data_IF_072623008416
#
_entry.id   IF_072623008416
#
_cell.length_a   1.000
_cell.length_b   1.000
_cell.length_c   1.000
_cell.angle_alpha   90.00
_cell.angle_beta   90.00
_cell.angle_gamma   90.00
#
_symmetry.space_group_name_H-M   'P 1'
#
loop_
_entity.id
_entity.type
_entity.pdbx_description
1 polymer ?
#
# COMPACT_ATOMS: atom_id res chain seq x y z
N UNK A 1 10.44 14.86 -15.22
CA UNK A 1 10.78 14.27 -13.88
C UNK A 1 10.98 12.88 -14.14
N UNK A 2 12.16 12.41 -13.72
CA UNK A 2 12.54 11.32 -13.81
C UNK A 2 12.37 10.12 -12.43
N UNK A 3 11.27 9.37 -12.26
CA UNK A 3 11.12 8.77 -11.19
C UNK A 3 11.52 7.46 -11.46
N UNK A 4 12.47 7.11 -10.24
CA UNK A 4 12.96 5.40 -9.61
C UNK A 4 12.09 5.00 -9.11
N UNK A 5 12.40 3.85 -9.23
CA UNK A 5 11.37 2.99 -7.89
C UNK A 5 12.31 2.19 -7.69
N UNK A 6 12.25 1.90 -5.81
CA UNK A 6 13.18 1.09 -5.53
C UNK A 6 12.21 0.18 -4.32
N UNK A 7 12.17 -1.26 -4.60
CA UNK A 7 11.55 -1.94 -3.40
C UNK A 7 11.75 -1.95 -2.32
N UNK A 8 11.32 -1.70 -1.20
CA UNK A 8 11.27 -1.33 0.32
C UNK A 8 12.52 -2.58 0.82
N UNK A 9 13.53 -2.32 1.20
CA UNK A 9 14.59 -3.43 1.81
C UNK A 9 14.78 -2.83 3.10
N UNK A 10 15.55 -2.64 3.99
CA UNK A 10 16.23 -2.41 5.56
C UNK A 10 17.07 -1.36 4.97
N UNK A 11 17.85 -1.39 4.38
CA UNK A 11 18.66 -0.11 3.91
C UNK A 11 17.50 1.13 3.08
N UNK A 12 16.37 0.96 3.40
CA UNK A 12 15.84 2.55 2.91
C UNK A 12 15.09 2.63 3.72
N UNK A 13 15.39 2.32 5.24
CA UNK A 13 14.22 2.08 6.67
C UNK A 13 13.81 3.90 6.62
N UNK A 14 14.92 4.27 6.67
CA UNK A 14 15.29 5.49 7.29
C UNK A 14 14.60 6.70 5.89
N UNK A 15 14.87 6.66 4.77
CA UNK A 15 13.53 7.45 3.45
C UNK A 15 12.49 6.98 3.74
N UNK A 16 11.91 5.54 3.93
CA UNK A 16 10.91 5.28 4.32
C UNK A 16 10.24 5.86 5.59
N UNK A 17 10.74 6.29 6.68
CA UNK A 17 10.43 7.13 7.47
C UNK A 17 10.27 8.68 7.55
N UNK A 18 11.27 9.16 7.26
CA UNK A 18 11.48 10.46 6.41
C UNK A 18 10.11 10.94 5.29
N UNK A 19 9.71 9.86 4.49
CA UNK A 19 8.55 9.90 3.67
C UNK A 19 7.41 10.22 4.54
N UNK A 20 6.92 9.28 5.60
CA UNK A 20 5.85 9.23 6.59
C UNK A 20 5.45 10.10 7.62
N UNK A 21 7.08 10.57 8.23
CA UNK A 21 7.31 11.48 9.30
C UNK A 21 6.56 13.16 8.68
N UNK A 22 7.36 12.96 7.58
CA UNK A 22 7.61 14.84 6.93
C UNK A 22 6.50 15.16 5.92
N UNK A 23 6.34 14.10 5.27
CA UNK A 23 5.91 13.86 3.39
C UNK A 23 4.56 13.71 3.42
N UNK A 24 4.25 12.20 3.44
CA UNK A 24 3.58 11.16 2.74
C UNK A 24 1.43 12.29 3.31
N UNK A 25 1.40 12.75 4.79
CA UNK A 25 0.40 12.89 5.20
C UNK A 25 0.55 14.68 5.24
N UNK A 26 1.41 15.35 4.85
CA UNK A 26 1.92 16.50 5.27
C UNK A 26 0.72 17.93 4.84
N UNK A 27 -0.65 17.16 4.20
CA UNK A 27 -1.78 17.54 3.61
C UNK A 27 -2.78 17.23 4.40
N UNK A 28 -2.41 15.85 5.22
CA UNK A 28 -4.07 15.67 5.87
C UNK A 28 -3.16 15.19 7.03
N UNK A 29 -3.58 15.84 8.21
CA UNK A 29 -2.76 15.52 9.37
C UNK A 29 -3.68 14.27 10.17
N UNK A 30 -4.84 13.75 9.89
CA UNK A 30 -5.82 12.94 10.21
C UNK A 30 -5.35 11.49 9.95
N UNK A 31 -4.34 11.63 8.88
CA UNK A 31 -3.78 9.98 8.32
C UNK A 31 -2.12 9.82 8.77
N UNK A 32 -1.49 10.96 9.75
CA UNK A 32 0.28 11.57 9.88
C UNK A 32 0.56 10.27 10.35
N UNK A 33 -0.02 9.47 11.31
CA UNK A 33 -0.19 8.26 12.37
C UNK A 33 -0.31 6.91 11.79
N UNK A 34 -0.50 7.21 10.89
CA UNK A 34 -0.62 5.67 9.59
C UNK A 34 0.19 4.50 9.57
N UNK A 35 0.99 4.94 9.03
CA UNK A 35 2.31 4.28 8.54
C UNK A 35 2.33 3.08 7.65
N UNK A 36 1.26 2.89 7.12
CA UNK A 36 0.57 1.69 6.27
C UNK A 36 -0.06 1.17 7.18
N UNK A 37 -0.19 1.04 8.54
CA UNK A 37 -0.46 -0.29 9.43
C UNK A 37 -1.83 -0.75 9.24
N UNK A 38 -2.81 -0.25 8.71
CA UNK A 38 -4.21 -0.50 8.88
C UNK A 38 -4.27 -2.23 8.19
N UNK A 39 -3.68 -2.52 7.40
CA UNK A 39 -3.50 -3.54 6.93
C UNK A 39 -2.64 -5.03 7.74
N UNK A 40 -2.00 -4.55 8.91
CA UNK A 40 -1.21 -4.85 9.39
C UNK A 40 -1.65 -5.32 11.18
N UNK A 41 -2.81 -4.12 11.35
CA UNK A 41 -3.22 -4.32 12.91
C UNK A 41 -3.71 -5.77 13.28
N UNK A 42 -2.72 -6.73 13.75
CA UNK A 42 -3.51 -7.75 14.07
C UNK A 42 -4.33 -7.96 15.49
N UNK A 43 -5.10 -8.99 15.90
CA UNK A 43 -5.60 -9.10 17.01
C UNK A 43 -4.58 -8.19 18.44
N UNK A 44 -3.73 -8.49 18.71
CA UNK A 44 -2.38 -7.78 19.81
C UNK A 44 -2.72 -6.39 19.45
N UNK A 45 -2.81 -6.16 18.64
CA UNK A 45 -2.74 -4.67 18.38
C UNK A 45 -4.02 -3.76 18.52
N UNK A 46 -5.10 -4.37 18.07
CA UNK A 46 -6.37 -4.49 18.08
C UNK A 46 -6.89 -4.08 19.50
N UNK A 47 -6.05 -4.99 20.33
CA UNK A 47 -6.85 -5.01 21.80
C UNK A 47 -5.78 -3.95 22.80
N UNK A 48 -4.55 -3.55 22.25
CA UNK A 48 -3.74 -2.46 22.77
C UNK A 48 -4.03 -0.71 22.49
N UNK A 49 -4.37 -0.99 21.44
CA UNK A 49 -4.61 0.53 21.04
C UNK A 49 -5.72 0.80 20.01
N UNK A 50 -6.27 2.25 20.09
CA UNK A 50 -7.73 2.54 19.15
C UNK A 50 -7.10 2.97 17.56
N UNK A 51 -7.47 2.15 16.92
CA UNK A 51 -6.80 2.65 15.42
C UNK A 51 -7.38 4.21 15.19
N UNK A 52 -8.59 4.89 15.40
CA UNK A 52 -8.60 6.17 15.20
C UNK A 52 -8.45 7.45 16.10
N UNK A 53 -7.07 6.87 17.12
CA UNK A 53 -6.55 7.42 18.33
C UNK A 53 -5.07 7.67 17.49
N UNK A 54 -4.85 6.57 17.35
CA UNK A 54 -3.26 5.94 17.05
C UNK A 54 -2.65 7.10 15.30
N UNK A 55 -4.02 7.10 14.68
CA UNK A 55 -3.71 7.56 13.27
C UNK A 55 -3.57 9.14 13.35
N UNK A 56 -4.08 9.94 14.93
CA UNK A 56 -4.08 11.21 14.78
C UNK A 56 -2.62 11.46 15.37
N UNK A 57 -1.61 10.74 15.55
CA UNK A 57 -0.31 10.77 16.84
C UNK A 57 0.50 11.43 15.90
N UNK A 58 0.98 11.17 14.39
CA UNK A 58 1.72 12.01 13.69
C UNK A 58 3.10 10.98 13.88
N UNK A 59 4.07 10.86 14.37
CA UNK A 59 5.69 10.54 14.94
C UNK A 59 5.29 10.01 16.17
N UNK A 60 4.24 10.21 16.94
CA UNK A 60 3.90 9.23 18.72
C UNK A 60 3.09 9.03 18.18
N UNK A 61 2.79 7.74 17.03
CA UNK A 61 1.98 6.96 17.00
C UNK A 61 2.82 5.25 17.10
N UNK A 62 1.95 4.44 18.32
CA UNK A 62 2.43 2.77 18.17
C UNK A 62 2.87 2.68 16.63
N UNK A 63 1.96 2.56 15.66
CA UNK A 63 2.21 2.90 14.11
C UNK A 63 3.64 2.73 13.51
N UNK A 64 3.87 3.21 14.40
CA UNK A 64 5.03 3.96 13.48
C UNK A 64 6.67 3.17 13.93
N UNK A 65 6.62 2.90 15.37
CA UNK A 65 7.57 1.81 16.00
C UNK A 65 6.75 0.40 15.27
N UNK A 66 6.10 -0.05 15.65
CA UNK A 66 5.10 -1.91 14.86
C UNK A 66 5.73 -1.51 13.33
N UNK A 67 5.28 -0.81 12.66
CA UNK A 67 6.02 -0.63 11.00
C UNK A 67 7.48 -0.57 11.12
N UNK A 68 8.29 0.01 11.84
CA UNK A 68 9.82 -0.78 11.96
C UNK A 68 10.16 -1.91 12.33
N UNK A 69 9.65 -2.58 12.79
CA UNK A 69 9.95 -3.82 13.44
C UNK A 69 9.47 -4.11 12.14
N UNK A 70 8.06 -4.69 11.64
CA UNK A 70 8.03 -5.15 10.48
C UNK A 70 8.61 -5.28 8.88
N UNK A 71 9.15 -4.14 8.89
CA UNK A 71 10.16 -3.81 7.98
C UNK A 71 11.58 -4.55 7.90
N UNK A 72 11.84 -4.22 9.35
CA UNK A 72 13.60 -4.97 9.84
C UNK A 72 12.82 -6.51 9.84
N UNK A 73 11.75 -7.37 10.03
CA UNK A 73 11.48 -8.17 10.12
C UNK A 73 11.06 -8.97 8.40
N UNK A 74 11.41 -8.14 7.90
CA UNK A 74 10.88 -8.48 6.38
C UNK A 74 9.42 -8.76 5.92
N UNK A 75 8.78 -8.54 6.97
CA UNK A 75 7.28 -8.88 6.87
C UNK A 75 6.69 -7.62 6.18
N UNK A 76 6.66 -6.55 6.40
CA UNK A 76 5.87 -5.40 5.26
C UNK A 76 6.80 -4.97 4.62
N UNK A 77 6.15 -4.91 2.77
CA UNK A 77 6.95 -4.96 1.94
C UNK A 77 6.16 -3.70 0.90
N UNK A 78 7.31 -3.30 -0.06
CA UNK A 78 6.69 -2.62 -0.75
C UNK A 78 7.36 -2.07 -1.79
N UNK A 79 6.75 -0.41 -1.96
CA UNK A 79 8.20 0.21 -3.51
C UNK A 79 7.67 1.92 -2.58
N UNK A 80 8.95 2.13 -2.63
CA UNK A 80 9.42 3.74 -2.84
C UNK A 80 9.70 4.40 -3.83
N UNK A 81 8.91 5.19 -4.58
CA UNK A 81 9.34 6.10 -5.69
C UNK A 81 10.26 7.59 -4.79
N UNK A 82 11.00 7.49 -6.40
CA UNK A 82 12.26 8.74 -5.48
C UNK A 82 11.98 9.83 -7.28
N UNK A 83 12.23 10.91 -6.93
CA UNK A 83 12.65 11.72 -7.65
C UNK A 83 14.28 12.31 -7.55
N UNK A 84 14.71 12.44 -7.90
CA UNK A 84 16.39 12.21 -8.06
C UNK A 84 16.59 10.92 -6.59
N UNK A 85 17.09 12.21 -5.89
CA UNK A 85 17.51 11.06 -4.27
C UNK A 85 16.11 11.34 -3.28
N UNK A 86 14.84 12.40 -3.69
CA UNK A 86 13.76 12.41 -2.98
C UNK A 86 12.96 11.63 -2.98
N UNK A 87 12.68 10.82 -1.82
CA UNK A 87 11.38 10.02 -1.51
C UNK A 87 10.23 11.00 -2.04
N UNK A 88 9.37 10.37 -2.90
CA UNK A 88 8.01 11.03 -3.45
C UNK A 88 7.05 10.58 -3.21
N UNK A 89 6.92 8.89 -3.07
CA UNK A 89 6.00 7.90 -3.00
C UNK A 89 6.18 6.63 -2.68
N UNK A 90 4.70 5.91 -1.86
CA UNK A 90 5.32 4.92 -1.60
C UNK A 90 3.85 4.26 -1.65
N UNK A 91 4.24 2.80 -2.43
CA UNK A 91 3.31 1.65 -2.07
C UNK A 91 3.16 0.70 -1.33
N UNK A 92 2.10 -0.19 -0.98
CA UNK A 92 2.48 -1.05 0.49
C UNK A 92 1.97 -2.23 -0.78
N UNK A 93 2.71 -3.19 -0.92
CA UNK A 93 1.88 -4.44 -1.80
C UNK A 93 2.65 -5.67 -1.22
N UNK A 94 2.51 -6.36 -1.67
CA UNK A 94 3.00 -7.80 -0.78
C UNK A 94 2.17 -8.82 -0.93
N UNK A 95 2.49 -10.66 -0.74
CA UNK A 95 1.76 -11.38 -0.75
C UNK A 95 0.41 -11.17 -0.21
N UNK A 96 -0.58 -11.71 -0.52
CA UNK A 96 -2.10 -11.85 0.01
C UNK A 96 -2.22 -12.40 1.27
N UNK A 97 -1.68 -13.00 1.68
CA UNK A 97 -1.49 -13.79 2.86
C UNK A 97 -0.82 -13.15 3.95
N UNK A 98 -0.20 -11.93 3.63
CA UNK A 98 0.83 -10.85 4.92
C UNK A 98 0.11 -9.73 5.03
N UNK A 99 -1.23 -9.81 4.76
CA UNK A 99 -2.44 -8.77 5.43
C UNK A 99 -3.24 -9.21 5.92
N UNK A 100 -3.72 -8.58 7.38
CA UNK A 100 -4.95 -8.40 7.90
C UNK A 100 -6.32 -7.52 6.79
N UNK A 101 -7.32 -8.76 7.25
CA UNK A 101 -8.48 -7.83 6.32
C UNK A 101 -8.81 -6.84 6.91
N UNK A 102 -9.20 -5.66 6.19
CA UNK A 102 -9.62 -4.11 6.82
C UNK A 102 -11.68 -4.33 7.04
N UNK A 103 -11.95 -4.99 5.60
CA UNK A 103 -13.43 -5.22 5.29
C UNK A 103 -13.98 -6.42 5.44
N UNK A 104 -13.29 -7.28 6.17
CA UNK A 104 -13.85 -8.46 6.24
C UNK A 104 -12.87 -9.50 5.76
N UNK A 105 -13.38 -11.14 5.35
CA UNK A 105 -12.14 -11.72 5.07
C UNK A 105 -11.73 -11.24 3.54
N UNK A 106 -10.50 -11.27 3.33
CA UNK A 106 -10.06 -11.02 1.64
C UNK A 106 -10.75 -12.09 1.10
N UNK A 107 -11.69 -11.38 0.20
CA UNK A 107 -11.82 -12.98 -0.92
C UNK A 107 -10.81 -13.64 -1.38
N UNK A 108 -11.05 -15.11 -1.29
CA UNK A 108 -10.03 -16.10 -1.25
C UNK A 108 -10.64 -17.64 -1.80
N UNK A 109 -10.27 -17.65 -3.11
CA UNK A 109 -11.35 -19.24 -3.75
C UNK A 109 -10.00 -20.39 -3.23
N UNK A 110 -10.78 -21.33 -3.38
CA UNK A 110 -10.35 -22.28 -2.63
C UNK A 110 -9.16 -23.05 -3.79
N UNK A 111 -9.29 -22.60 -4.66
CA UNK A 111 -8.67 -22.69 -6.16
C UNK A 111 -7.19 -21.98 -5.49
N UNK A 112 -7.18 -21.35 -4.77
CA UNK A 112 -6.00 -19.87 -4.92
C UNK A 112 -5.06 -20.45 -3.85
N UNK A 113 -4.93 -21.14 -2.99
CA UNK A 113 -4.68 -21.50 -1.91
C UNK A 113 -3.19 -21.39 -1.93
N UNK A 114 -2.51 -22.15 -3.12
CA UNK A 114 -1.31 -22.44 -3.80
C UNK A 114 -0.83 -21.54 -4.67
N UNK A 115 -1.62 -20.46 -4.67
CA UNK A 115 -1.28 -19.30 -5.88
C UNK A 115 -0.32 -18.26 -5.20
N UNK A 116 0.68 -17.83 -5.92
CA UNK A 116 1.37 -16.44 -5.42
C UNK A 116 0.48 -15.34 -5.74
N UNK A 117 0.05 -14.45 -4.79
CA UNK A 117 -0.67 -13.46 -5.54
C UNK A 117 -0.15 -11.78 -4.99
N UNK A 118 0.04 -11.20 -5.62
CA UNK A 118 0.04 -9.72 -4.94
C UNK A 118 -0.72 -9.13 -4.43
N UNK A 119 -0.84 -8.18 -3.44
CA UNK A 119 -2.01 -7.58 -3.05
C UNK A 119 -1.32 -6.16 -2.66
N UNK A 120 -1.74 -4.97 -3.60
CA UNK A 120 -1.46 -3.66 -3.45
C UNK A 120 -3.01 -3.10 -2.63
N UNK A 121 -2.12 -2.42 -1.29
CA UNK A 121 -3.44 -1.99 0.00
C UNK A 121 -3.48 -0.47 -0.23
N UNK A 122 -2.37 -0.35 -0.88
CA UNK A 122 -2.34 1.52 -0.45
C UNK A 122 -1.51 2.13 -1.17
N UNK A 123 -1.57 3.66 -1.64
CA UNK A 123 -0.86 4.14 -2.02
C UNK A 123 -0.41 5.72 -1.47
N UNK A 124 0.32 6.05 -1.23
CA UNK A 124 1.01 7.77 -0.51
C UNK A 124 1.83 8.31 -1.38
N UNK A 125 1.48 9.18 -1.67
CA UNK A 125 2.44 10.15 -3.07
C UNK A 125 2.28 11.69 -2.52
N UNK A 126 3.46 12.31 -2.22
CA UNK A 126 3.39 13.30 -1.98
C UNK A 126 2.85 14.27 -2.15
N UNK A 127 2.10 15.25 -1.16
CA UNK A 127 0.52 16.02 -1.86
C UNK A 127 0.82 17.11 -3.30
N UNK A 128 2.08 17.63 -3.03
CA UNK A 128 2.70 18.22 -4.34
C UNK A 128 2.70 17.71 -5.36
N UNK A 129 3.39 16.33 -5.78
CA UNK A 129 3.34 15.31 -6.82
C UNK A 129 2.01 14.09 -7.23
N UNK A 130 1.12 14.63 -6.24
CA UNK A 130 -0.35 13.92 -6.87
C UNK A 130 -0.60 14.08 -8.69
N UNK A 131 -1.25 13.09 -8.92
CA UNK A 131 -1.47 13.99 -10.57
C UNK A 131 -0.32 13.64 -11.78
N UNK A 132 0.66 13.32 -10.93
CA UNK A 132 2.12 13.52 -11.72
C UNK A 132 2.11 11.70 -12.49
N UNK A 133 1.28 10.50 -12.53
CA UNK A 133 1.48 9.60 -13.16
C UNK A 133 2.22 9.18 -12.14
N UNK A 134 3.05 9.10 -10.83
CA UNK A 134 3.75 8.54 -9.84
C UNK A 134 3.18 6.94 -9.35
N UNK A 135 2.07 6.69 -8.89
CA UNK A 135 0.92 6.00 -8.59
C UNK A 135 1.13 4.92 -10.05
N UNK A 136 0.90 5.58 -11.02
CA UNK A 136 1.29 4.58 -12.12
C UNK A 136 2.21 3.75 -12.50
N UNK A 137 3.38 4.76 -12.39
CA UNK A 137 4.81 3.82 -12.44
C UNK A 137 5.37 3.34 -11.23
N UNK A 138 4.56 3.51 -9.96
CA UNK A 138 4.37 2.11 -8.86
C UNK A 138 3.82 0.65 -9.13
N UNK A 139 2.95 1.15 -9.77
CA UNK A 139 1.84 0.12 -10.30
C UNK A 139 2.18 -0.69 -11.24
N UNK A 140 3.20 -0.38 -12.74
CA UNK A 140 4.33 -0.98 -13.70
C UNK A 140 5.32 -1.45 -13.17
N UNK A 141 6.19 -1.12 -11.92
CA UNK A 141 7.15 -1.70 -11.39
C UNK A 141 6.33 -2.85 -10.99
N UNK A 142 5.81 -2.65 -9.79
CA UNK A 142 5.22 -3.98 -9.09
C UNK A 142 3.90 -4.67 -10.07
N UNK A 143 3.80 -4.68 -11.62
CA UNK A 143 3.53 -5.47 -12.21
C UNK A 143 4.49 -6.44 -12.87
N UNK A 144 5.79 -5.58 -13.37
CA UNK A 144 6.92 -6.10 -13.74
C UNK A 144 7.72 -7.09 -12.74
N UNK A 145 7.84 -6.65 -12.02
CA UNK A 145 8.80 -7.55 -10.62
C UNK A 145 7.97 -8.56 -10.22
N UNK A 146 6.26 -8.86 -10.25
CA UNK A 146 5.38 -9.54 -9.80
C UNK A 146 5.25 -10.89 -11.13
N UNK A 147 5.48 -10.22 -12.28
CA UNK A 147 5.97 -11.86 -13.40
C UNK A 147 7.33 -12.01 -13.13
N UNK A 148 8.06 -11.47 -13.40
CA UNK A 148 9.22 -11.86 -12.83
C UNK A 148 9.67 -13.11 -11.65
N UNK A 149 9.11 -12.73 -10.23
CA UNK A 149 9.11 -13.25 -9.14
C UNK A 149 8.31 -14.67 -9.49
N UNK A 150 7.41 -14.21 -10.88
CA UNK A 150 6.50 -15.93 -11.03
C UNK A 150 4.63 -15.61 -10.22
N UNK A 151 4.37 -14.79 -9.42
CA UNK A 151 3.02 -14.74 -9.14
C UNK A 151 2.20 -14.27 -9.96
N UNK A 152 1.17 -15.25 -9.71
CA UNK A 152 -0.02 -15.71 -10.82
C UNK A 152 -0.56 -14.39 -11.44
N UNK A 153 -0.90 -13.46 -10.28
CA UNK A 153 -1.65 -12.23 -10.73
C UNK A 153 -1.49 -11.23 -9.46
N UNK A 154 -2.09 -10.19 -9.48
CA UNK A 154 -1.89 -8.85 -8.45
C UNK A 154 -3.45 -8.33 -9.03
N UNK A 155 -3.73 -8.40 -7.39
CA UNK A 155 -5.17 -7.92 -6.63
C UNK A 155 -4.77 -6.57 -6.24
N UNK A 156 -5.96 -5.68 -6.29
CA UNK A 156 -6.29 -4.34 -6.04
C UNK A 156 -7.12 -3.97 -5.13
N UNK A 157 -7.56 -2.86 -4.11
CA UNK A 157 -9.52 -2.95 -4.01
C UNK A 157 -9.32 -1.26 -3.93
N UNK A 158 -9.76 -0.85 -4.80
CA UNK A 158 -9.78 0.48 -5.46
C UNK A 158 -11.39 0.54 -4.70
N UNK A 159 -12.01 2.12 -4.33
CA UNK A 159 -12.72 2.29 -3.56
C UNK A 159 -13.56 2.19 -4.61
N UNK A 160 -15.16 1.76 -4.62
CA UNK A 160 -16.21 1.61 -5.70
C UNK A 160 -16.62 3.24 -5.96
N UNK A 161 -16.78 3.88 -5.28
CA UNK A 161 -17.37 5.79 -5.15
C UNK A 161 -15.88 6.10 -4.77
N UNK A 162 -15.46 7.38 -5.59
CA UNK A 162 -14.28 7.92 -5.63
C UNK A 162 -14.67 8.55 -4.46
N UNK A 163 -13.51 8.80 -4.04
CA UNK A 163 -13.95 10.32 -2.98
C UNK A 163 -12.57 10.74 -2.71
N UNK A 164 -11.91 12.12 -2.24
CA UNK A 164 -11.53 12.65 -2.17
C UNK A 164 -10.64 12.27 -1.21
N UNK A 165 -9.11 12.35 -1.51
CA UNK A 165 -7.90 10.93 -0.53
C UNK A 165 -8.06 10.01 -0.67
N UNK A 166 -8.33 8.95 -1.87
CA UNK A 166 -8.42 7.39 -2.12
C UNK A 166 -7.16 7.08 -2.15
N UNK A 167 -6.40 6.62 -0.72
CA UNK A 167 -5.26 5.71 -0.41
C UNK A 167 -4.96 4.33 -1.49
N UNK A 168 -5.72 3.79 -1.74
CA UNK A 168 -6.22 2.46 -2.56
C UNK A 168 -6.30 2.86 -4.13
N UNK A 169 -5.96 3.71 -4.25
CA UNK A 169 -5.66 4.01 -6.14
C UNK A 169 -7.24 4.46 -6.31
N UNK A 170 -7.46 4.92 -7.55
CA UNK A 170 -8.72 5.42 -8.56
C UNK A 170 -9.17 3.80 -9.50
N UNK A 171 -9.94 3.36 -9.54
CA UNK A 171 -10.22 2.31 -10.33
C UNK A 171 -9.82 2.46 -11.78
N UNK A 172 -9.97 3.55 -12.19
CA UNK A 172 -9.28 4.05 -13.61
C UNK A 172 -8.06 4.06 -14.15
N UNK A 173 -7.43 4.41 -13.08
CA UNK A 173 -6.24 3.88 -12.93
C UNK A 173 -5.04 2.37 -13.53
N UNK A 174 -6.18 1.40 -12.00
CA UNK A 174 -6.04 0.37 -12.17
C UNK A 174 -6.66 -0.57 -13.72
N UNK A 175 -7.35 0.30 -14.35
CA UNK A 175 -8.41 -0.78 -15.75
C UNK A 175 -7.03 0.07 -16.80
N UNK A 176 -6.51 1.23 -17.10
CA UNK A 176 -5.81 1.65 -17.66
C UNK A 176 -4.80 0.72 -17.64
N UNK A 177 -4.06 0.26 -16.83
CA UNK A 177 -3.31 -0.95 -16.61
C UNK A 177 -3.00 -2.32 -17.01
N UNK A 178 -4.39 -2.83 -17.58
CA UNK A 178 -4.92 -4.19 -17.81
C UNK A 178 -5.61 -4.67 -16.81
N UNK A 179 -5.93 -3.92 -15.95
CA UNK A 179 -6.63 -4.91 -14.88
C UNK A 179 -8.31 -4.82 -15.16
N UNK A 180 -8.49 -5.75 -14.63
CA UNK A 180 -10.16 -6.32 -14.83
C UNK A 180 -11.26 -6.56 -13.66
N UNK A 181 -11.83 -6.21 -13.10
CA UNK A 181 -13.04 -5.89 -12.32
C UNK A 181 -13.17 -7.23 -11.85
N UNK A 182 -12.76 -8.15 -10.96
CA UNK A 182 -13.35 -9.51 -10.47
C UNK A 182 -14.55 -9.76 -9.75
N UNK A 183 -15.40 -8.11 -8.46
CA UNK A 183 -15.63 -8.84 -7.36
C UNK A 183 -15.70 -7.41 -6.82
N UNK A 184 -16.26 -7.36 -5.30
CA UNK A 184 -16.48 -6.89 -4.54
C UNK A 184 -16.18 -6.89 -3.07
N UNK A 185 -15.48 -5.99 -2.72
CA UNK A 185 -16.07 -6.63 -0.66
C UNK A 185 -16.20 -5.20 -0.13
N UNK A 186 -17.21 -5.00 0.63
CA UNK A 186 -17.25 -3.56 1.43
C UNK A 186 -17.64 -2.59 0.74
N UNK A 187 -16.69 -1.59 0.48
CA UNK A 187 -16.85 -0.29 -0.27
C UNK A 187 -15.81 -0.50 -1.24
N UNK A 188 -15.27 -1.32 -1.46
CA UNK A 188 -13.88 -1.61 -2.38
C UNK A 188 -14.99 -2.57 -3.64
N UNK A 189 -14.20 -2.04 -5.14
CA UNK A 189 -14.31 -2.73 -5.92
C UNK A 189 -12.85 -3.74 -5.97
N UNK A 190 -12.98 -5.23 -6.30
CA UNK A 190 -12.12 -5.40 -6.29
C UNK A 190 -11.52 -6.37 -7.85
N UNK A 191 -10.01 -5.91 -8.04
CA UNK A 191 -9.38 -5.33 -9.41
C UNK A 191 -8.60 -6.83 -9.52
N UNK A 192 -8.01 -7.43 -10.65
CA UNK A 192 -7.12 -8.07 -10.73
C UNK A 192 -6.23 -8.00 -12.34
N UNK A 193 -5.43 -8.25 -12.11
CA UNK A 193 -4.42 -8.00 -13.39
C UNK A 193 -3.47 -9.79 -13.69
N UNK A 194 -3.65 -10.67 -14.61
CA UNK A 194 -2.85 -11.65 -14.90
C UNK A 194 -1.74 -11.11 -15.31
N UNK A 195 -0.59 -12.14 -14.37
CA UNK A 195 0.94 -11.47 -15.34
C UNK A 195 1.64 -12.42 -16.09
#
# INVERSE_FOLDING_TARGET
MEIKIKQLSVELLEDWLYFFDNIGFSDNSHWSGCYCMCNHWDKHLKNKYNWNTEIKKGINSSNRESAINLIKSDIMKGYLAYNNENVVGWCNANEKNKFTPIFGDLPWEESEKNVKIITIMCFCISPELRNKGIASKLLEEICLNGALDGYKYIEAYPFTKSENNNYQGPLNMFVKHGFKVFGETGPCTIVRKYL
#
